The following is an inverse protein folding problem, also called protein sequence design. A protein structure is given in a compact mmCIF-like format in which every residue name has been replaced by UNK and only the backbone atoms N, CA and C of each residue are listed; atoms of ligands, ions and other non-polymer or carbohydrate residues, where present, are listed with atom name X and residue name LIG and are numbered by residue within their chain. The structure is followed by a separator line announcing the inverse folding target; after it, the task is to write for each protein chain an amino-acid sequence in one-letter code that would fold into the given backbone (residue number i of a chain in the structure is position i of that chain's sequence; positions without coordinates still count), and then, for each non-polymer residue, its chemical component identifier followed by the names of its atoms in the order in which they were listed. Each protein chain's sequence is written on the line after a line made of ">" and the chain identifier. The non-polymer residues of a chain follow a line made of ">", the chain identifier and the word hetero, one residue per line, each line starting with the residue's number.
data_IF_202802155698
#
_entry.id   IF_202802155698
#
_cell.length_a   1.000
_cell.length_b   1.000
_cell.length_c   1.000
_cell.angle_alpha   90.00
_cell.angle_beta   90.00
_cell.angle_gamma   90.00
#
_symmetry.space_group_name_H-M   'P 1'
#
loop_
_entity.id
_entity.type
_entity.pdbx_description
1 polymer ?
#
# COMPACT_ATOMS: atom_id res chain seq x y z
N UNK A 1 -11.37 6.12 -51.07
CA UNK A 1 -9.92 6.64 -50.42
C UNK A 1 -10.25 6.05 -49.31
N UNK A 2 -9.16 5.20 -48.90
CA UNK A 2 -9.37 4.26 -47.68
C UNK A 2 -8.41 4.98 -46.38
N UNK A 3 -9.29 4.90 -45.71
CA UNK A 3 -8.70 5.45 -44.14
C UNK A 3 -8.42 4.08 -43.44
N UNK A 4 -7.09 4.67 -43.32
CA UNK A 4 -5.93 3.58 -42.57
C UNK A 4 -6.10 3.40 -40.88
N UNK A 5 -6.63 2.50 -40.44
CA UNK A 5 -6.69 2.31 -38.82
C UNK A 5 -5.75 2.19 -38.47
N UNK A 6 -5.11 3.38 -37.50
CA UNK A 6 -4.03 3.29 -36.29
C UNK A 6 -4.14 2.61 -35.37
N UNK A 7 -3.72 1.79 -34.79
CA UNK A 7 -3.60 0.83 -33.69
C UNK A 7 -4.00 1.66 -32.26
N UNK A 8 -5.08 2.01 -31.50
CA UNK A 8 -4.99 2.57 -30.32
C UNK A 8 -3.99 1.70 -29.45
N UNK A 9 -2.79 2.67 -28.53
CA UNK A 9 -1.84 2.04 -27.50
C UNK A 9 -2.77 1.65 -26.62
N UNK A 10 -2.39 0.51 -25.14
CA UNK A 10 -3.26 0.34 -24.06
C UNK A 10 -3.70 1.47 -23.18
N UNK A 11 -4.92 1.36 -22.60
CA UNK A 11 -5.45 2.84 -21.93
C UNK A 11 -4.39 2.95 -20.91
N UNK A 12 -4.45 4.62 -20.87
CA UNK A 12 -3.96 5.12 -19.46
C UNK A 12 -4.33 4.96 -18.91
N UNK A 13 -4.54 4.13 -17.55
CA UNK A 13 -5.01 4.70 -15.96
C UNK A 13 -4.61 6.14 -15.00
N UNK A 14 -5.68 7.08 -15.44
CA UNK A 14 -5.41 8.23 -14.70
C UNK A 14 -5.46 8.16 -13.07
N UNK A 15 -4.30 8.35 -12.33
CA UNK A 15 -4.52 8.80 -11.02
C UNK A 15 -4.28 10.27 -10.59
N UNK A 16 -4.99 10.69 -11.09
CA UNK A 16 -4.77 12.04 -10.47
C UNK A 16 -4.58 12.04 -8.89
N UNK A 17 -3.39 12.77 -8.03
CA UNK A 17 -3.31 12.45 -6.55
C UNK A 17 -4.68 13.34 -5.85
N UNK A 18 -5.37 12.41 -5.65
CA UNK A 18 -6.68 12.96 -5.03
C UNK A 18 -7.71 12.25 -4.96
N UNK A 19 -8.37 11.68 -6.46
CA UNK A 19 -9.32 10.79 -6.88
C UNK A 19 -8.71 9.82 -7.93
N UNK A 20 -9.78 8.48 -7.78
CA UNK A 20 -9.54 7.63 -8.72
C UNK A 20 -10.95 7.87 -9.21
N UNK A 21 -10.20 8.63 -10.99
CA UNK A 21 -11.93 8.68 -11.74
C UNK A 21 -11.86 7.94 -13.04
N UNK A 22 -12.55 6.94 -12.58
CA UNK A 22 -12.72 6.01 -13.85
C UNK A 22 -14.11 6.15 -14.07
N UNK A 23 -13.87 7.22 -15.80
CA UNK A 23 -15.14 7.08 -16.57
C UNK A 23 -15.40 5.59 -17.00
N UNK A 24 -16.44 4.85 -16.24
CA UNK A 24 -17.49 4.33 -16.84
C UNK A 24 -18.43 4.13 -16.09
N UNK A 25 -19.36 4.85 -15.84
CA UNK A 25 -20.75 3.89 -15.48
C UNK A 25 -21.49 3.41 -16.36
N UNK A 26 -21.80 2.06 -15.62
CA UNK A 26 -22.77 1.34 -15.27
C UNK A 26 -23.29 -0.32 -15.19
N UNK A 27 -23.53 -0.38 -14.39
CA UNK A 27 -24.13 -1.64 -13.60
C UNK A 27 -23.38 -2.62 -12.77
N UNK A 28 -23.47 -2.72 -11.55
CA UNK A 28 -23.14 -3.39 -10.61
C UNK A 28 -24.59 -3.93 -9.67
N UNK A 29 -25.08 -4.82 -10.03
CA UNK A 29 -26.39 -5.56 -8.94
C UNK A 29 -25.62 -6.75 -8.04
N UNK A 30 -25.45 -6.68 -7.21
CA UNK A 30 -25.85 -7.41 -5.94
C UNK A 30 -24.99 -9.22 -6.36
N UNK A 31 -23.70 -9.31 -5.36
CA UNK A 31 -23.46 -10.37 -5.11
C UNK A 31 -23.34 -10.93 -3.70
N UNK A 32 -24.18 -11.32 -2.82
CA UNK A 32 -24.60 -12.12 -1.77
C UNK A 32 -23.41 -13.57 -1.56
N UNK A 33 -21.86 -13.20 -1.29
CA UNK A 33 -20.88 -14.10 -0.73
C UNK A 33 -19.73 -13.57 -0.74
N UNK A 34 -18.71 -13.17 0.27
CA UNK A 34 -18.15 -13.69 1.52
C UNK A 34 -16.94 -12.86 2.11
N UNK A 35 -17.13 -13.40 3.45
CA UNK A 35 -16.43 -12.52 4.75
C UNK A 35 -15.14 -13.14 3.89
N UNK A 36 -13.96 -12.72 2.86
CA UNK A 36 -12.95 -13.05 2.78
C UNK A 36 -11.56 -12.04 2.73
N UNK A 37 -12.33 -11.02 3.14
CA UNK A 37 -11.13 -9.40 3.45
C UNK A 37 -10.70 -9.37 4.42
N UNK A 38 -11.00 -10.75 5.39
CA UNK A 38 -10.40 -10.73 7.06
C UNK A 38 -9.01 -11.88 7.09
N UNK A 39 -8.64 -12.22 5.58
CA UNK A 39 -7.45 -13.54 5.81
C UNK A 39 -6.49 -12.68 5.29
N UNK A 40 -6.15 -11.13 5.43
CA UNK A 40 -4.32 -11.38 5.12
C UNK A 40 -4.00 -10.07 6.24
N UNK A 41 -5.08 -9.86 7.42
CA UNK A 41 -4.15 -9.17 8.66
C UNK A 41 -4.22 -10.90 9.43
N UNK A 42 -2.96 -11.28 9.58
CA UNK A 42 -2.17 -12.11 10.41
C UNK A 42 -0.47 -11.77 10.87
N UNK A 43 -0.79 -11.30 11.89
CA UNK A 43 0.61 -11.56 13.02
C UNK A 43 0.72 -12.54 12.76
N UNK A 44 2.38 -13.13 12.35
CA UNK A 44 3.21 -14.67 12.71
C UNK A 44 4.09 -13.83 14.36
N UNK A 45 3.35 -14.65 14.85
CA UNK A 45 4.26 -14.28 16.54
C UNK A 45 5.46 -14.46 16.29
N UNK A 46 6.42 -13.73 16.64
CA UNK A 46 7.64 -14.27 17.06
C UNK A 46 7.88 -13.64 18.26
N UNK A 47 6.60 -14.19 19.35
CA UNK A 47 6.82 -13.02 20.66
C UNK A 47 6.77 -14.62 21.50
N UNK A 48 8.36 -15.12 21.98
CA UNK A 48 8.74 -16.25 22.81
C UNK A 48 9.89 -16.57 22.45
N UNK A 49 11.06 -15.20 22.87
CA UNK A 49 12.04 -15.42 22.80
C UNK A 49 12.46 -14.55 24.11
N UNK A 50 12.85 -14.57 25.37
CA UNK A 50 12.79 -13.89 26.46
C UNK A 50 14.04 -13.73 26.11
N UNK A 51 14.55 -12.02 26.45
CA UNK A 51 15.30 -11.08 26.13
C UNK A 51 16.13 -11.21 25.26
N UNK A 52 15.28 -11.49 23.53
CA UNK A 52 15.80 -11.15 22.44
C UNK A 52 15.40 -10.17 21.68
N UNK A 53 15.78 -8.25 22.11
CA UNK A 53 15.98 -7.63 22.05
C UNK A 53 14.90 -6.03 21.56
N UNK A 54 14.94 -5.17 22.30
CA UNK A 54 14.44 -3.93 22.45
C UNK A 54 14.40 -3.01 21.28
N UNK A 55 13.12 -2.18 20.24
CA UNK A 55 13.44 -0.82 20.41
C UNK A 55 13.44 -0.24 19.08
N UNK A 56 14.37 -0.82 18.03
CA UNK A 56 14.65 -0.42 16.77
C UNK A 56 14.24 -1.57 15.98
N UNK A 57 13.96 -2.28 15.53
CA UNK A 57 13.23 -3.32 14.48
C UNK A 57 12.27 -2.82 13.83
N UNK A 58 11.49 -2.20 13.08
CA UNK A 58 10.54 -1.88 12.59
C UNK A 58 10.25 -3.17 11.85
N UNK A 59 9.11 -3.66 12.00
CA UNK A 59 8.59 -5.22 11.91
C UNK A 59 8.03 -5.33 10.26
N UNK A 60 7.26 -4.22 10.29
CA UNK A 60 6.61 -3.73 8.93
C UNK A 60 7.17 -4.08 7.51
N UNK A 61 8.00 -3.03 7.80
CA UNK A 61 9.14 -3.18 6.16
C UNK A 61 8.73 -4.53 5.58
N UNK A 62 9.46 -5.33 6.25
CA UNK A 62 9.95 -6.98 5.67
C UNK A 62 8.63 -7.23 4.88
N UNK A 63 7.37 -7.06 6.17
CA UNK A 63 5.43 -7.70 5.51
C UNK A 63 5.65 -7.03 4.48
N UNK A 64 5.75 -5.96 4.18
CA UNK A 64 5.07 -4.70 2.96
C UNK A 64 6.10 -5.57 1.39
N UNK A 65 7.29 -5.32 1.97
CA UNK A 65 8.12 -5.93 0.40
C UNK A 65 8.59 -7.43 0.28
N UNK A 66 7.25 -8.07 1.07
CA UNK A 66 7.66 -10.10 1.07
C UNK A 66 6.33 -10.17 0.44
N UNK A 67 4.90 -8.96 0.50
CA UNK A 67 3.91 -8.92 -0.22
C UNK A 67 4.00 -8.44 -1.33
N UNK A 68 4.64 -7.68 -1.36
CA UNK A 68 4.96 -7.25 -2.96
C UNK A 68 5.76 -8.19 -3.59
N UNK A 69 6.57 -9.16 -3.50
CA UNK A 69 7.03 -9.95 -4.23
C UNK A 69 6.06 -11.68 -4.60
N UNK A 70 5.57 -11.73 -3.71
CA UNK A 70 4.28 -13.15 -3.68
C UNK A 70 3.53 -12.32 -4.47
N UNK A 71 3.09 -11.13 -4.86
CA UNK A 71 1.91 -10.98 -5.49
C UNK A 71 1.84 -11.22 -7.01
N UNK A 72 3.26 -11.59 -7.28
CA UNK A 72 3.61 -12.33 -8.74
C UNK A 72 3.80 -13.53 -9.10
N UNK A 73 3.55 -14.25 -7.99
CA UNK A 73 3.50 -15.49 -8.26
C UNK A 73 1.88 -16.64 -8.27
N UNK A 74 1.46 -16.66 -9.74
CA UNK A 74 0.08 -17.06 -10.76
C UNK A 74 -0.56 -18.13 -9.96
N UNK A 75 0.17 -19.12 -9.05
CA UNK A 75 -0.29 -20.32 -8.66
C UNK A 75 -1.17 -19.61 -7.24
N UNK A 76 -0.64 -18.71 -6.56
CA UNK A 76 -1.46 -17.96 -5.29
C UNK A 76 -2.00 -17.38 -6.09
N UNK A 77 -2.13 -16.10 -6.79
CA UNK A 77 -3.29 -15.49 -7.38
C UNK A 77 -4.06 -16.93 -7.97
N UNK A 78 -4.04 -17.52 -8.71
CA UNK A 78 -4.99 -18.65 -9.37
C UNK A 78 -6.10 -19.03 -7.90
N UNK A 79 -5.43 -19.61 -6.77
CA UNK A 79 -5.68 -19.83 -5.21
C UNK A 79 -7.14 -18.64 -4.79
N UNK A 80 -6.82 -17.47 -5.12
CA UNK A 80 -7.33 -16.69 -5.16
C UNK A 80 -9.23 -16.12 -5.83
N UNK A 81 -8.88 -17.37 -6.78
CA UNK A 81 -9.58 -17.02 -7.85
C UNK A 81 -9.29 -15.96 -8.91
N UNK A 82 -8.12 -15.59 -9.09
CA UNK A 82 -7.14 -15.01 -9.97
C UNK A 82 -6.13 -15.76 -10.92
N UNK A 83 -7.23 -16.01 -12.08
CA UNK A 83 -6.40 -17.20 -13.92
C UNK A 83 -6.21 -16.03 -14.71
N UNK A 84 -5.90 -17.00 -16.24
CA UNK A 84 -6.40 -15.99 -17.29
C UNK A 84 -7.28 -16.16 -17.58
N UNK A 85 -8.70 -16.41 -17.00
CA UNK A 85 -9.95 -16.45 -17.05
C UNK A 85 -10.41 -15.85 -16.62
N UNK A 86 -9.95 -15.33 -15.66
CA UNK A 86 -10.76 -14.27 -14.84
C UNK A 86 -10.20 -13.00 -15.06
N UNK A 87 -11.60 -12.01 -14.79
CA UNK A 87 -11.48 -10.67 -14.61
C UNK A 87 -11.51 -9.59 -13.35
N UNK A 88 -10.75 -9.54 -13.10
CA UNK A 88 -9.03 -9.24 -13.86
C UNK A 88 -8.31 -10.46 -14.08
N UNK A 89 -7.35 -10.51 -14.75
CA UNK A 89 -6.39 -11.42 -14.88
C UNK A 89 -5.56 -11.04 -13.69
N UNK A 90 -4.90 -12.78 -13.48
CA UNK A 90 -3.24 -12.26 -12.73
C UNK A 90 -2.27 -11.38 -12.77
N UNK A 91 -1.99 -11.20 -14.23
CA UNK A 91 -1.23 -10.20 -14.77
C UNK A 91 -1.39 -8.33 -14.65
N UNK A 92 -3.03 -8.07 -14.65
CA UNK A 92 -3.40 -6.79 -14.29
C UNK A 92 -3.19 -6.68 -12.74
N UNK A 93 -3.79 -8.22 -12.14
CA UNK A 93 -3.56 -7.91 -10.53
C UNK A 93 -2.05 -7.55 -10.34
N UNK A 94 -0.79 -7.84 -10.55
CA UNK A 94 0.21 -7.76 -10.70
C UNK A 94 0.67 -6.48 -11.07
N UNK A 95 0.03 -5.98 -11.77
CA UNK A 95 -0.02 -4.72 -12.33
C UNK A 95 0.01 -3.79 -11.24
N UNK A 96 -1.37 -3.82 -11.14
CA UNK A 96 -2.01 -2.82 -9.97
C UNK A 96 -1.33 -2.89 -8.80
N UNK A 97 -0.50 -4.13 -8.35
CA UNK A 97 0.04 -4.20 -7.28
C UNK A 97 1.31 -2.86 -7.55
N UNK A 98 2.34 -3.51 -8.43
CA UNK A 98 3.10 -2.01 -8.76
C UNK A 98 2.64 -0.69 -8.33
N UNK A 99 1.49 -0.83 -8.98
CA UNK A 99 1.05 0.82 -9.19
C UNK A 99 0.65 1.30 -7.96
N UNK A 100 -0.50 0.34 -7.27
CA UNK A 100 0.11 0.69 -5.78
C UNK A 100 0.92 1.04 -5.05
N UNK A 101 2.16 0.23 -4.97
CA UNK A 101 2.97 0.72 -4.53
C UNK A 101 3.79 1.57 -4.33
N UNK A 102 3.67 2.51 -5.89
CA UNK A 102 4.20 3.41 -6.34
C UNK A 102 3.10 4.65 -5.50
N UNK A 103 2.00 4.65 -5.93
CA UNK A 103 1.02 5.64 -5.90
C UNK A 103 1.24 5.81 -3.63
N UNK A 104 0.88 4.53 -2.93
CA UNK A 104 1.25 4.55 -1.49
C UNK A 104 2.25 5.20 -1.02
N UNK A 105 3.70 4.74 -1.83
CA UNK A 105 5.02 4.95 -1.54
C UNK A 105 4.86 6.98 -1.72
N UNK A 106 4.36 7.86 -2.65
CA UNK A 106 4.49 8.92 -2.52
C UNK A 106 2.99 9.28 -1.94
N UNK A 107 2.14 9.01 -1.27
CA UNK A 107 1.27 9.26 -0.45
C UNK A 107 2.29 9.12 1.17
N UNK A 108 3.07 8.28 1.69
CA UNK A 108 3.59 8.07 2.32
C UNK A 108 4.39 9.36 2.99
N UNK A 109 5.01 10.53 1.70
CA UNK A 109 5.26 11.67 2.03
C UNK A 109 4.64 12.67 2.41
N UNK A 110 3.25 12.19 3.33
CA UNK A 110 2.28 13.14 4.03
C UNK A 110 2.76 12.99 5.19
N UNK A 111 3.06 11.67 5.93
CA UNK A 111 3.37 11.53 6.91
C UNK A 111 4.86 11.92 7.54
N UNK A 112 5.69 12.62 6.70
CA UNK A 112 6.95 12.96 6.68
C UNK A 112 6.92 14.58 7.50
N UNK A 113 7.54 14.52 8.72
CA UNK A 113 7.61 15.66 8.76
C UNK A 113 9.05 16.50 9.36
N UNK A 114 8.89 17.49 8.42
CA UNK A 114 10.17 18.24 8.05
C UNK A 114 10.61 18.82 9.35
N UNK A 115 10.02 19.67 9.94
CA UNK A 115 10.83 19.72 11.51
C UNK A 115 11.56 19.05 12.20
N UNK A 116 11.13 17.68 12.23
CA UNK A 116 11.93 17.00 13.13
C UNK A 116 12.59 16.23 12.31
N UNK A 117 12.66 15.59 11.26
CA UNK A 117 13.65 15.03 9.96
C UNK A 117 12.61 13.83 10.69
N UNK A 118 12.00 13.33 10.59
CA UNK A 118 11.33 12.27 11.09
C UNK A 118 9.62 11.61 10.64
N UNK A 119 9.79 10.52 10.49
CA UNK A 119 8.26 9.86 9.86
C UNK A 119 7.48 9.91 10.82
N UNK A 120 6.21 10.00 10.13
CA UNK A 120 4.79 9.99 11.44
C UNK A 120 4.48 8.62 11.29
N UNK A 121 4.95 7.59 10.72
CA UNK A 121 4.52 6.02 11.24
C UNK A 121 5.37 5.20 10.37
N UNK A 122 5.95 3.81 11.12
CA UNK A 122 7.18 3.29 10.58
C UNK A 122 6.56 2.75 8.77
N UNK A 123 5.01 2.52 9.01
CA UNK A 123 4.64 2.01 7.36
C UNK A 123 4.60 3.02 6.56
N UNK A 124 5.09 4.38 6.53
CA UNK A 124 4.74 4.93 5.80
C UNK A 124 6.18 4.96 5.06
N UNK A 125 7.06 5.14 6.35
CA UNK A 125 8.36 5.03 5.79
C UNK A 125 8.72 4.29 5.08
N UNK A 126 8.49 3.21 5.58
CA UNK A 126 8.59 1.51 4.82
C UNK A 126 8.14 2.16 3.25
N UNK A 127 6.84 2.38 3.04
CA UNK A 127 6.27 2.34 1.48
C UNK A 127 7.06 3.52 0.41
N UNK A 128 7.27 4.51 1.46
CA UNK A 128 8.66 5.15 0.79
C UNK A 128 9.40 4.71 0.38
N UNK A 129 10.33 3.92 1.48
CA UNK A 129 11.75 3.98 0.93
C UNK A 129 11.68 2.29 -0.23
N UNK A 130 10.77 1.73 -0.26
CA UNK A 130 10.13 0.48 -1.32
C UNK A 130 10.27 1.23 -2.66
N UNK A 131 9.34 2.01 -2.58
CA UNK A 131 8.82 2.70 -3.70
C UNK A 131 10.15 3.74 -4.32
N UNK A 132 11.34 4.72 -3.39
CA UNK A 132 12.30 5.04 -3.71
C UNK A 132 13.89 4.26 -3.98
N UNK A 133 13.70 3.37 -3.47
CA UNK A 133 14.14 1.90 -4.40
C UNK A 133 14.18 1.17 -5.83
N UNK A 134 12.42 1.08 -5.82
CA UNK A 134 12.08 1.02 -7.37
C UNK A 134 12.39 1.74 -8.46
N UNK A 135 12.24 3.44 -8.01
CA UNK A 135 13.08 4.44 -8.65
C UNK A 135 14.12 3.98 -9.25
N UNK A 136 14.85 4.19 -8.11
CA UNK A 136 16.42 4.02 -8.30
C UNK A 136 17.25 2.81 -8.83
N UNK A 137 16.61 1.52 -9.05
CA UNK A 137 16.75 0.22 -9.04
C UNK A 137 16.08 -1.11 -9.93
N UNK A 138 15.21 -0.25 -10.42
CA UNK A 138 13.71 -1.04 -11.03
C UNK A 138 14.29 -0.55 -12.98
N UNK A 139 15.27 0.07 -13.27
CA UNK A 139 15.56 0.48 -14.29
C UNK A 139 13.99 1.03 -15.57
N UNK A 140 13.52 1.66 -14.71
CA UNK A 140 12.35 2.77 -15.32
C UNK A 140 10.98 1.63 -15.10
N UNK A 141 10.91 0.75 -14.73
CA UNK A 141 10.17 -0.20 -14.54
C UNK A 141 8.80 0.48 -14.05
N UNK A 142 9.21 1.94 -13.44
CA UNK A 142 7.90 2.83 -12.44
C UNK A 142 8.94 4.04 -12.38
N UNK A 143 8.26 5.58 -12.88
CA UNK A 143 8.49 6.34 -12.61
C UNK A 143 7.22 7.36 -12.43
N UNK A 144 7.81 8.86 -11.61
CA UNK A 144 6.79 9.57 -11.50
C UNK A 144 7.06 10.99 -12.73
N UNK A 145 5.87 11.07 -12.95
CA UNK A 145 5.89 12.37 -14.01
C UNK A 145 5.32 13.34 -12.88
N UNK A 146 5.76 14.58 -12.70
CA UNK A 146 5.77 15.51 -12.04
C UNK A 146 5.09 16.69 -13.07
N UNK A 147 4.04 17.04 -12.51
CA UNK A 147 3.66 18.36 -13.63
C UNK A 147 3.60 19.71 -12.31
N UNK A 148 4.59 20.74 -12.17
CA UNK A 148 4.40 21.52 -11.44
C UNK A 148 3.51 22.73 -11.77
N UNK A 149 2.65 22.45 -12.42
CA UNK A 149 2.04 23.98 -13.15
C UNK A 149 0.42 23.31 -12.27
N UNK A 150 0.31 22.17 -12.99
CA UNK A 150 -1.21 21.59 -12.64
C UNK A 150 -1.10 21.34 -10.46
N UNK A 151 0.70 21.16 -9.85
CA UNK A 151 0.80 20.28 -8.87
C UNK A 151 0.09 19.22 -8.81
N UNK A 152 0.45 18.25 -9.79
CA UNK A 152 0.28 17.26 -10.06
C UNK A 152 1.74 16.02 -10.02
N UNK A 153 1.18 15.32 -9.77
CA UNK A 153 2.38 13.63 -9.64
C UNK A 153 1.45 12.45 -10.37
N UNK A 154 1.96 11.97 -11.26
CA UNK A 154 1.82 10.59 -11.98
C UNK A 154 2.39 9.57 -11.79
N UNK A 155 1.89 8.33 -11.01
CA UNK A 155 3.06 7.26 -11.20
C UNK A 155 3.11 6.17 -12.38
N UNK A 156 3.29 6.14 -12.93
CA UNK A 156 3.23 5.30 -14.71
C UNK A 156 4.23 4.14 -14.01
N UNK A 157 3.96 3.04 -14.44
CA UNK A 157 4.74 1.85 -14.55
C UNK A 157 4.55 1.12 -15.78
N UNK A 158 5.80 0.44 -16.21
CA UNK A 158 5.66 -0.55 -17.27
C UNK A 158 6.08 -2.05 -16.90
N UNK A 159 4.67 -2.25 -17.25
CA UNK A 159 4.19 -3.59 -17.61
C UNK A 159 5.02 -4.68 -18.19
N UNK A 160 5.89 -4.39 -19.33
CA UNK A 160 6.90 -5.09 -19.26
C UNK A 160 7.79 -5.50 -18.71
N UNK A 161 8.37 -4.54 -18.06
CA UNK A 161 9.25 -4.89 -17.19
C UNK A 161 9.12 -5.48 -15.59
N UNK A 162 7.96 -5.78 -15.24
CA UNK A 162 8.02 -6.09 -13.63
C UNK A 162 7.77 -7.38 -13.46
N UNK A 163 8.56 -8.44 -14.18
CA UNK A 163 9.05 -9.51 -13.91
C UNK A 163 10.82 -9.09 -14.24
N UNK A 164 10.59 -8.69 -15.20
CA UNK A 164 12.20 -8.55 -15.57
C UNK A 164 13.23 -7.62 -14.67
N UNK A 165 12.56 -6.71 -14.10
CA UNK A 165 13.28 -5.47 -13.63
C UNK A 165 12.78 -5.10 -12.26
N UNK A 166 11.25 -4.78 -12.32
CA UNK A 166 10.29 -4.87 -10.85
C UNK A 166 10.89 -5.89 -10.06
N UNK A 167 10.16 -7.13 -10.18
CA UNK A 167 10.53 -8.38 -9.40
C UNK A 167 12.07 -8.41 -8.88
N UNK A 168 12.97 -8.23 -9.47
CA UNK A 168 14.34 -8.67 -9.25
C UNK A 168 14.58 -7.32 -8.74
N UNK A 169 14.28 -6.04 -8.74
CA UNK A 169 14.76 -5.00 -7.74
C UNK A 169 14.56 -5.00 -6.53
N UNK A 170 13.23 -5.57 -5.94
CA UNK A 170 12.54 -5.72 -5.14
C UNK A 170 13.28 -6.92 -4.46
N UNK A 171 13.20 -7.91 -4.85
CA UNK A 171 14.20 -8.88 -4.59
C UNK A 171 15.66 -8.80 -4.28
N UNK A 172 16.19 -7.82 -4.29
CA UNK A 172 17.37 -7.64 -4.26
C UNK A 172 17.30 -6.63 -2.73
N UNK A 173 16.48 -5.97 -2.82
CA UNK A 173 16.19 -5.07 -1.49
C UNK A 173 16.16 -6.32 -0.17
N UNK A 174 14.64 -6.65 -0.36
CA UNK A 174 14.67 -7.84 0.37
C UNK A 174 15.79 -9.03 0.76
N UNK A 175 16.53 -9.37 -0.09
CA UNK A 175 17.60 -10.39 0.30
C UNK A 175 18.49 -9.22 1.27
N UNK A 176 18.94 -8.36 0.84
CA UNK A 176 19.79 -7.38 1.84
C UNK A 176 19.16 -7.09 3.19
N UNK A 177 18.39 -6.66 3.34
CA UNK A 177 17.46 -6.37 4.37
C UNK A 177 17.28 -7.76 5.56
N UNK A 178 16.71 -9.09 4.96
CA UNK A 178 16.74 -10.19 5.42
C UNK A 178 17.75 -10.84 5.55
N UNK A 179 19.32 -10.78 5.15
CA UNK A 179 20.31 -10.67 5.67
C UNK A 179 21.02 -10.28 6.66
N UNK A 180 20.73 -8.95 6.49
CA UNK A 180 21.22 -8.20 7.98
C UNK A 180 20.66 -8.49 9.16
N UNK A 181 18.93 -8.21 9.00
CA UNK A 181 18.07 -8.85 10.09
C UNK A 181 18.54 -10.06 10.76
N UNK A 182 19.09 -10.98 10.17
CA UNK A 182 19.55 -12.52 10.55
C UNK A 182 20.57 -12.58 11.04
N UNK A 183 21.54 -12.02 11.20
CA UNK A 183 22.26 -11.25 11.04
C UNK A 183 23.28 -10.56 11.99
N UNK A 184 21.79 -10.13 12.36
CA UNK A 184 22.02 -8.79 13.58
C UNK A 184 23.01 -7.62 12.92
N UNK A 185 23.10 -7.08 11.48
CA UNK A 185 24.02 -6.46 10.88
C UNK A 185 23.81 -4.91 10.66
N UNK A 186 23.31 -4.06 12.09
CA UNK A 186 22.57 -2.91 11.84
C UNK A 186 23.72 -1.59 11.66
N UNK A 187 24.62 -1.73 11.33
CA UNK A 187 25.80 -1.11 10.53
C UNK A 187 25.43 -1.14 8.87
N UNK A 188 25.47 -2.09 8.39
CA UNK A 188 25.34 -2.57 7.30
C UNK A 188 23.59 -2.08 6.89
N UNK A 189 22.71 -2.37 8.02
CA UNK A 189 21.60 -1.85 7.51
C UNK A 189 21.04 -0.22 7.82
N UNK A 190 21.45 0.44 8.60
CA UNK A 190 20.69 1.68 9.08
C UNK A 190 21.25 2.53 7.24
N UNK A 191 22.76 2.95 6.99
CA UNK A 191 22.82 3.53 6.31
C UNK A 191 22.16 3.61 4.97
N UNK A 192 21.93 2.35 4.30
CA UNK A 192 21.03 2.29 3.45
C UNK A 192 19.52 1.94 3.63
N UNK A 193 18.82 1.83 4.61
CA UNK A 193 17.50 2.30 4.19
C UNK A 193 17.34 3.94 4.73
N UNK A 194 18.11 4.67 5.75
CA UNK A 194 17.92 5.58 6.15
C UNK A 194 17.97 6.95 4.98
N UNK A 195 19.24 6.71 3.54
CA UNK A 195 19.33 6.52 2.34
C UNK A 195 17.78 6.86 1.47
N UNK A 196 17.22 5.09 1.58
CA UNK A 196 16.10 5.00 0.91
C UNK A 196 14.94 6.00 1.63
N UNK A 197 14.95 6.51 2.55
CA UNK A 197 13.57 6.74 3.73
C UNK A 197 14.11 8.77 3.57
N UNK A 198 15.55 8.77 3.27
CA UNK A 198 15.48 10.65 3.21
C UNK A 198 14.13 11.46 2.54
N UNK A 199 13.71 12.26 2.89
CA UNK A 199 12.72 12.98 1.75
C UNK A 199 13.73 14.39 1.79
N UNK A 200 14.80 14.02 0.42
CA UNK A 200 15.49 15.42 0.04
C UNK A 200 15.11 15.87 -1.63
N UNK A 201 15.71 16.92 -2.12
CA UNK A 201 15.40 17.47 -3.67
C UNK A 201 13.80 17.63 -3.99
N UNK A 202 14.00 16.58 -5.08
CA UNK A 202 12.54 16.57 -5.83
C UNK A 202 11.50 15.63 -4.64
N UNK A 203 11.87 14.86 -3.75
CA UNK A 203 10.88 14.54 -2.92
C UNK A 203 10.34 15.13 -1.93
N UNK A 204 11.15 16.37 -1.39
CA UNK A 204 10.11 17.16 -0.44
C UNK A 204 9.88 18.81 -1.70
N UNK A 205 10.31 18.48 -3.11
CA UNK A 205 9.08 19.18 -3.86
C UNK A 205 7.27 18.22 -4.26
N UNK A 206 7.35 16.94 -4.23
CA UNK A 206 6.63 15.51 -4.35
C UNK A 206 5.54 16.27 -2.91
N UNK A 207 6.59 15.90 -1.74
CA UNK A 207 5.59 16.13 -0.56
C UNK A 207 4.87 17.48 -0.41
N UNK A 208 5.10 18.44 -1.47
CA UNK A 208 4.15 19.49 -0.32
C UNK A 208 3.39 19.69 -1.33
N UNK A 209 3.66 18.74 -2.47
CA UNK A 209 2.05 18.66 -3.17
C UNK A 209 1.30 17.66 -3.07
N UNK A 210 1.63 16.66 -2.28
CA UNK A 210 1.26 15.58 -1.73
C UNK A 210 -0.06 16.00 -0.39
N UNK A 211 0.79 16.87 0.33
CA UNK A 211 0.46 17.77 1.87
C UNK A 211 -0.56 18.11 1.54
N UNK A 212 -0.36 19.58 0.27
CA UNK A 212 -1.11 20.10 -0.29
C UNK A 212 -3.20 19.65 -0.89
N UNK A 213 -3.00 18.06 -0.62
CA UNK A 213 -4.35 17.88 -0.89
C UNK A 213 -4.35 16.70 -0.06
N UNK A 214 -4.48 16.85 1.16
CA UNK A 214 -4.74 16.36 2.40
C UNK A 214 -6.23 14.92 1.70
N UNK A 215 -5.84 13.58 1.64
CA UNK A 215 -7.03 12.67 2.22
C UNK A 215 -7.81 12.46 3.34
N UNK A 216 -8.94 12.25 3.54
CA UNK A 216 -10.07 12.38 4.86
C UNK A 216 -9.64 10.68 5.43
N UNK A 217 -8.74 10.75 6.57
CA UNK A 217 -9.00 9.43 7.47
C UNK A 217 -10.39 8.52 7.19
N UNK A 218 -10.70 7.52 7.12
CA UNK A 218 -11.92 7.07 7.52
C UNK A 218 -11.78 6.88 9.01
N UNK A 219 -13.20 6.93 9.24
CA UNK A 219 -13.66 6.27 10.66
C UNK A 219 -14.51 5.12 11.15
N UNK A 220 -14.26 4.63 11.33
CA UNK A 220 -15.53 3.17 11.85
C UNK A 220 -16.38 3.68 12.94
N UNK A 221 -17.47 2.99 12.75
CA UNK A 221 -18.07 2.96 13.62
C UNK A 221 -18.41 1.08 14.05
N UNK A 222 -17.74 0.99 15.19
CA UNK A 222 -17.41 0.11 16.01
C UNK A 222 -19.07 -0.43 16.86
N UNK A 223 -19.53 -1.77 16.79
CA UNK A 223 -20.90 -2.02 17.37
C UNK A 223 -20.16 -2.16 18.75
N UNK A 224 -21.38 -2.76 19.86
CA UNK A 224 -20.74 -3.03 20.84
C UNK A 224 -21.17 -4.51 21.37
N UNK A 225 -21.21 -5.12 22.08
CA UNK A 225 -21.78 -6.26 22.75
C UNK A 225 -22.11 -6.65 23.95
N UNK A 226 -23.60 -6.69 24.34
CA UNK A 226 -24.39 -7.05 25.99
C UNK A 226 -24.59 -8.21 26.08
N UNK A 227 -24.34 -8.60 27.33
CA UNK A 227 -25.00 -9.85 28.36
C UNK A 227 -26.08 -9.73 29.00
N UNK A 228 -26.82 -10.46 28.44
CA UNK A 228 -28.92 -10.21 28.96
C UNK A 228 -28.64 -10.81 29.98
N UNK A 229 -29.54 -10.81 30.57
CA UNK A 229 -30.12 -11.63 32.02
C UNK A 229 -30.16 -12.97 31.76
N UNK A 230 -30.78 -13.27 30.76
CA UNK A 230 -30.93 -14.53 29.94
C UNK A 230 -29.85 -15.48 29.40
N UNK A 231 -28.49 -14.85 29.86
CA UNK A 231 -27.76 -15.49 29.45
C UNK A 231 -27.34 -15.61 27.96
N UNK A 232 -28.49 -15.17 27.08
CA UNK A 232 -27.74 -14.57 25.55
C UNK A 232 -27.11 -13.11 25.18
N UNK A 233 -26.36 -13.15 23.91
CA UNK A 233 -25.44 -11.50 23.33
C UNK A 233 -25.98 -11.02 22.84
N UNK A 234 -26.79 -9.73 23.03
CA UNK A 234 -26.52 -9.01 22.15
C UNK A 234 -25.63 -8.10 21.62
N UNK A 235 -25.59 -8.29 19.99
CA UNK A 235 -24.72 -7.28 18.90
C UNK A 235 -25.97 -6.16 18.93
N UNK A 236 -25.22 -4.87 19.30
CA UNK A 236 -25.96 -3.67 18.89
C UNK A 236 -25.34 -2.44 18.03
N UNK A 237 -25.66 -2.71 16.65
CA UNK A 237 -25.09 -1.42 16.01
C UNK A 237 -25.43 -0.16 15.98
N UNK A 238 -24.29 1.02 15.53
CA UNK A 238 -24.61 2.30 15.73
C UNK A 238 -24.82 2.87 14.20
N UNK A 239 -25.65 3.79 14.07
CA UNK A 239 -25.34 4.49 12.55
C UNK A 239 -24.03 4.87 12.16
N UNK A 240 -23.61 5.15 10.94
CA UNK A 240 -22.78 5.31 9.95
C UNK A 240 -22.09 6.77 9.90
N UNK A 241 -22.39 7.63 10.81
CA UNK A 241 -21.97 9.53 11.50
C UNK A 241 -21.65 9.50 12.79
N UNK A 242 -20.77 10.80 12.75
CA UNK A 242 -19.89 10.96 13.62
C UNK A 242 -21.23 10.53 15.33
N UNK A 243 -22.66 10.78 14.91
CA UNK A 243 -23.43 10.71 16.35
C UNK A 243 -23.28 9.31 17.02
N UNK A 244 -23.57 8.28 16.22
CA UNK A 244 -23.07 6.79 16.37
C UNK A 244 -21.89 6.61 16.64
N UNK A 245 -20.56 7.01 16.41
CA UNK A 245 -19.29 7.05 17.37
C UNK A 245 -19.52 7.29 18.51
N UNK A 246 -20.26 8.41 18.73
CA UNK A 246 -20.17 9.10 20.29
C UNK A 246 -20.76 8.06 21.07
N UNK A 247 -22.20 7.96 20.04
CA UNK A 247 -23.07 6.30 21.49
C UNK A 247 -22.29 5.30 21.62
N UNK A 248 -22.00 4.72 20.52
CA UNK A 248 -20.93 3.48 20.51
C UNK A 248 -19.96 3.47 21.24
N UNK A 249 -18.93 4.67 21.55
CA UNK A 249 -18.25 4.87 22.73
C UNK A 249 -18.89 5.36 24.47
N UNK A 250 -19.96 6.26 24.10
CA UNK A 250 -20.59 5.98 25.44
C UNK A 250 -21.04 5.36 26.26
N UNK A 251 -21.34 4.03 25.34
CA UNK A 251 -21.92 3.00 25.74
C UNK A 251 -21.32 1.68 25.70
N UNK A 252 -19.89 1.96 25.43
CA UNK A 252 -18.83 0.70 25.09
C UNK A 252 -18.26 0.79 26.70
N UNK A 253 -18.32 1.65 27.73
CA UNK A 253 -17.59 2.07 28.51
C UNK A 253 -16.17 1.68 28.96
N UNK A 254 -15.16 1.95 28.30
CA UNK A 254 -13.74 1.82 28.67
C UNK A 254 -13.51 3.30 28.36
#
# INVERSE_FOLDING_TARGET
>A
MSARHTPRGPPDIYIAVGTIVTRDKEHMDQDPNLDIEKAFSIDFPVDHVEDACREDTKPDYRRTTVTAIDTDNKDILALFGYDQNSKPTADDLIYYTYLRIGVEGLCALSSFKVEDQAWGGDHDQALFAIFKHILQDGDGVMWVEHDPVAKELFVRVDRSKIVSHGKLSIGRMLCKIHIWRSTADVNACRPFYEALSAVDDEYEIWRQIVVSKPQPRWKFVQPNTFLKDDGTVELRDYEVNNVGIIESFFERKI
#
